data_IF_236755777187
#
_entry.id   IF_236755777187
#
_cell.length_a   1.000
_cell.length_b   1.000
_cell.length_c   1.000
_cell.angle_alpha   90.00
_cell.angle_beta   90.00
_cell.angle_gamma   90.00
#
_symmetry.space_group_name_H-M   'P 1'
#
loop_
_entity.id
_entity.type
_entity.pdbx_description
1 polymer ?
#
# COMPACT_ATOMS: atom_id res chain seq x y z
N UNK A 1 18.01 -52.52 -55.25
CA UNK A 1 19.60 -52.35 -55.23
C UNK A 1 19.98 -51.36 -54.39
N UNK A 2 20.38 -51.64 -52.90
CA UNK A 2 21.47 -50.49 -52.10
C UNK A 2 22.94 -50.41 -52.61
N UNK A 3 23.05 -49.04 -52.69
CA UNK A 3 23.94 -48.74 -53.14
C UNK A 3 25.23 -48.69 -51.63
N UNK A 4 26.42 -48.75 -51.91
CA UNK A 4 27.39 -48.86 -50.72
C UNK A 4 27.46 -47.45 -50.45
N UNK A 5 26.93 -47.37 -48.79
CA UNK A 5 27.62 -45.81 -48.26
C UNK A 5 29.33 -45.88 -47.99
N UNK A 6 29.49 -44.51 -48.95
CA UNK A 6 31.18 -44.09 -49.06
C UNK A 6 31.07 -43.88 -48.09
N UNK A 7 33.02 -43.71 -46.97
CA UNK A 7 33.40 -43.34 -45.89
C UNK A 7 33.05 -42.11 -45.46
N UNK A 8 33.12 -40.96 -46.34
CA UNK A 8 32.97 -39.34 -46.56
C UNK A 8 31.39 -39.41 -46.10
N UNK A 9 30.68 -40.33 -46.37
CA UNK A 9 29.18 -40.10 -46.41
C UNK A 9 28.88 -40.39 -44.64
N UNK A 10 29.13 -41.75 -44.20
CA UNK A 10 29.47 -42.15 -43.02
C UNK A 10 29.67 -41.35 -41.85
N UNK A 11 31.12 -40.57 -42.08
CA UNK A 11 31.72 -39.70 -41.02
C UNK A 11 30.67 -38.39 -40.96
N UNK A 12 30.39 -38.01 -42.57
CA UNK A 12 29.22 -36.84 -42.21
C UNK A 12 28.49 -36.76 -41.79
N UNK A 13 27.58 -38.10 -41.59
CA UNK A 13 26.62 -38.43 -40.31
C UNK A 13 26.84 -38.70 -39.06
N UNK A 14 28.06 -39.32 -38.79
CA UNK A 14 28.47 -39.04 -37.53
C UNK A 14 28.54 -38.06 -37.25
N UNK A 15 29.50 -36.93 -37.68
CA UNK A 15 29.79 -35.75 -37.08
C UNK A 15 28.22 -35.04 -37.29
N UNK A 16 26.69 -34.83 -37.74
CA UNK A 16 26.13 -34.27 -37.89
C UNK A 16 24.57 -35.25 -36.51
N UNK A 17 25.59 -36.47 -36.71
CA UNK A 17 24.70 -36.91 -35.26
C UNK A 17 25.19 -36.10 -33.96
N UNK A 18 26.39 -36.18 -33.76
CA UNK A 18 27.66 -35.92 -32.26
C UNK A 18 27.10 -34.60 -31.78
N UNK A 19 26.74 -33.41 -33.22
CA UNK A 19 26.68 -32.28 -32.97
C UNK A 19 25.18 -31.79 -32.42
N UNK A 20 24.55 -32.51 -33.05
CA UNK A 20 23.06 -32.66 -32.51
C UNK A 20 22.51 -33.41 -30.92
N UNK A 21 23.62 -34.45 -30.94
CA UNK A 21 23.38 -35.06 -29.21
C UNK A 21 24.11 -33.73 -28.26
N UNK A 22 25.27 -33.24 -28.51
CA UNK A 22 25.73 -32.16 -28.04
C UNK A 22 24.98 -30.68 -27.70
N UNK A 23 24.20 -30.00 -28.82
CA UNK A 23 23.40 -29.19 -28.63
C UNK A 23 21.85 -29.97 -27.81
N UNK A 24 21.66 -30.61 -27.91
CA UNK A 24 20.57 -30.97 -27.07
C UNK A 24 20.92 -31.46 -25.56
N UNK A 25 22.07 -32.16 -25.58
CA UNK A 25 22.96 -31.78 -24.00
C UNK A 25 23.27 -30.74 -23.21
N UNK A 26 23.69 -29.45 -24.53
CA UNK A 26 24.22 -28.31 -23.83
C UNK A 26 22.49 -27.39 -23.64
N UNK A 27 21.37 -27.94 -24.38
CA UNK A 27 20.38 -27.13 -23.82
C UNK A 27 19.48 -27.79 -22.70
N UNK A 28 19.74 -29.21 -22.67
CA UNK A 28 18.79 -29.86 -21.47
C UNK A 28 19.85 -29.53 -19.79
N UNK A 29 21.26 -29.22 -20.26
CA UNK A 29 21.94 -28.57 -19.31
C UNK A 29 21.73 -27.11 -18.89
N UNK A 30 22.03 -26.34 -19.75
CA UNK A 30 22.47 -25.44 -19.63
C UNK A 30 20.98 -24.08 -19.22
N UNK A 31 19.94 -24.67 -19.85
CA UNK A 31 18.73 -23.98 -19.85
C UNK A 31 17.85 -23.95 -18.09
N UNK A 32 17.87 -25.10 -17.25
CA UNK A 32 17.86 -25.32 -16.41
C UNK A 32 18.47 -23.88 -14.94
N UNK A 33 19.54 -23.89 -15.48
CA UNK A 33 20.73 -23.17 -14.94
C UNK A 33 20.49 -21.72 -15.06
N UNK A 34 19.92 -21.41 -15.92
CA UNK A 34 19.41 -20.05 -16.64
C UNK A 34 17.90 -19.93 -15.86
N UNK A 35 16.71 -20.93 -15.75
CA UNK A 35 15.88 -20.43 -15.19
C UNK A 35 15.85 -20.91 -13.68
N UNK A 36 16.90 -21.75 -12.83
CA UNK A 36 17.12 -21.21 -11.64
C UNK A 36 17.85 -19.45 -11.17
N UNK A 37 18.20 -18.62 -11.79
CA UNK A 37 18.54 -17.78 -11.11
C UNK A 37 17.55 -16.42 -11.51
N UNK A 38 16.41 -16.79 -11.80
CA UNK A 38 15.41 -15.59 -11.45
C UNK A 38 14.14 -15.85 -10.60
N UNK A 39 14.44 -16.33 -9.70
CA UNK A 39 13.27 -16.80 -8.38
C UNK A 39 14.04 -15.71 -7.29
N UNK A 40 15.11 -14.12 -7.34
CA UNK A 40 14.94 -13.82 -6.38
C UNK A 40 14.35 -12.56 -6.87
N UNK A 41 12.69 -13.26 -6.25
CA UNK A 41 11.75 -12.19 -5.65
C UNK A 41 11.82 -11.46 -4.30
N UNK A 42 12.00 -9.97 -5.19
CA UNK A 42 12.26 -9.19 -4.00
C UNK A 42 10.68 -9.07 -2.87
N UNK A 43 10.98 -9.66 -1.94
CA UNK A 43 10.02 -10.14 -0.76
C UNK A 43 9.71 -8.38 -0.30
N UNK A 44 8.46 -8.10 -0.34
CA UNK A 44 7.86 -6.93 0.63
C UNK A 44 8.19 -6.95 2.10
N UNK A 45 8.42 -5.97 2.14
CA UNK A 45 8.81 -6.46 3.99
C UNK A 45 7.35 -6.37 4.69
N UNK A 46 6.95 -7.71 5.32
CA UNK A 46 5.88 -8.10 6.07
C UNK A 46 5.58 -7.20 7.74
N UNK A 47 4.52 -6.74 8.08
CA UNK A 47 4.29 -6.24 8.66
C UNK A 47 4.98 -6.81 10.20
N UNK A 48 5.53 -7.46 10.28
CA UNK A 48 6.55 -8.31 11.38
C UNK A 48 7.89 -7.50 11.42
N UNK A 49 8.73 -7.32 10.42
CA UNK A 49 9.64 -6.39 9.78
C UNK A 49 9.40 -5.14 9.82
N UNK A 50 8.70 -4.34 9.89
CA UNK A 50 8.57 -2.99 9.95
C UNK A 50 8.81 -2.44 11.60
N UNK A 51 7.69 -3.65 12.67
CA UNK A 51 7.60 -3.38 13.60
C UNK A 51 9.04 -3.52 14.26
N UNK A 52 9.59 -5.00 13.99
CA UNK A 52 10.93 -4.95 14.87
C UNK A 52 12.19 -3.84 14.35
N UNK A 53 12.01 -3.34 13.04
CA UNK A 53 12.50 -2.33 12.54
C UNK A 53 12.53 -0.99 13.61
N UNK A 54 11.15 -0.94 13.62
CA UNK A 54 11.07 0.55 14.55
C UNK A 54 11.14 0.78 16.06
N UNK A 55 10.79 -0.82 16.56
CA UNK A 55 11.22 -1.07 17.76
C UNK A 55 12.82 -1.20 17.91
N UNK A 56 13.85 -1.40 16.98
CA UNK A 56 15.51 -0.96 17.25
C UNK A 56 15.71 0.28 17.01
N UNK A 57 15.25 1.01 15.81
CA UNK A 57 15.38 2.56 15.58
C UNK A 57 14.10 3.18 15.77
N UNK A 58 13.01 3.79 16.80
CA UNK A 58 12.73 4.66 16.91
C UNK A 58 12.51 5.79 16.05
N UNK A 59 13.61 6.10 15.64
CA UNK A 59 13.93 7.64 15.22
C UNK A 59 13.44 7.96 13.73
N UNK A 60 14.06 6.37 13.15
CA UNK A 60 13.76 6.58 11.66
C UNK A 60 12.13 6.22 11.22
N UNK A 61 11.47 5.37 12.25
CA UNK A 61 9.51 5.44 11.68
C UNK A 61 8.84 5.05 12.63
N UNK A 62 7.87 5.09 12.37
CA UNK A 62 6.70 4.28 13.59
C UNK A 62 5.86 3.65 12.43
N UNK A 63 4.89 2.52 13.62
CA UNK A 63 4.12 1.91 12.70
C UNK A 63 2.93 1.37 13.77
N UNK A 64 1.88 1.93 13.82
CA UNK A 64 0.49 1.60 14.83
C UNK A 64 -0.22 0.38 14.37
N UNK A 65 -0.08 -0.74 15.63
CA UNK A 65 -0.57 -1.73 15.24
C UNK A 65 -2.03 -1.97 15.74
N UNK A 66 -3.24 -2.62 15.21
CA UNK A 66 -4.15 -3.18 15.30
C UNK A 66 -5.26 -1.73 15.36
N UNK A 67 -5.06 -0.88 14.46
CA UNK A 67 -5.92 0.12 13.57
C UNK A 67 -6.43 -0.78 12.81
N UNK A 68 -7.77 -0.74 13.35
CA UNK A 68 -9.34 -1.68 12.16
C UNK A 68 -9.61 -1.20 11.34
N UNK A 69 -9.40 -2.52 10.62
CA UNK A 69 -9.31 -1.98 8.62
C UNK A 69 -11.17 -2.12 8.39
N UNK A 70 -11.64 -1.36 7.57
CA UNK A 70 -12.86 -1.69 7.21
C UNK A 70 -12.46 -1.48 5.52
N UNK A 71 -12.62 -2.95 4.48
CA UNK A 71 -12.39 -2.51 3.10
C UNK A 71 -13.58 -1.76 2.43
N UNK A 72 -12.83 -0.61 1.69
CA UNK A 72 -13.99 0.29 1.32
C UNK A 72 -14.92 -0.16 0.00
N UNK A 73 -16.27 0.19 0.06
CA UNK A 73 -17.46 0.66 -1.00
C UNK A 73 -16.79 1.88 -1.74
N UNK A 74 -17.23 1.57 -2.91
CA UNK A 74 -17.52 2.93 -3.82
C UNK A 74 -17.62 4.09 -3.00
N UNK A 75 -17.28 5.04 -3.05
CA UNK A 75 -17.68 6.24 -2.23
C UNK A 75 -16.82 6.63 -0.44
N UNK A 76 -16.96 4.97 0.21
CA UNK A 76 -17.23 4.92 1.68
C UNK A 76 -15.72 5.20 1.65
N UNK A 77 -14.83 5.92 1.21
CA UNK A 77 -13.55 6.10 1.88
C UNK A 77 -13.62 6.75 3.46
N UNK A 78 -14.93 7.87 3.44
CA UNK A 78 -14.89 9.07 4.52
C UNK A 78 -15.22 7.97 5.55
N UNK A 79 -16.72 7.33 5.76
CA UNK A 79 -17.15 6.39 6.80
C UNK A 79 -16.24 5.32 7.34
N UNK A 80 -15.22 4.78 5.85
CA UNK A 80 -14.76 3.81 6.77
C UNK A 80 -13.40 4.24 7.53
N UNK A 81 -12.62 5.14 7.11
CA UNK A 81 -11.79 5.81 8.05
C UNK A 81 -12.24 6.51 9.37
N UNK A 82 -13.45 7.04 9.26
CA UNK A 82 -13.99 7.24 10.07
C UNK A 82 -13.81 6.07 11.38
N UNK A 83 -14.65 5.25 10.78
CA UNK A 83 -15.62 3.83 11.68
C UNK A 83 -13.50 3.56 12.04
N UNK A 84 -12.44 3.14 11.50
CA UNK A 84 -11.20 3.09 11.85
C UNK A 84 -10.66 3.39 12.93
N UNK A 85 -10.70 4.84 13.02
CA UNK A 85 -10.21 5.77 13.84
C UNK A 85 -11.28 5.90 15.02
N UNK A 86 -12.13 5.50 15.18
CA UNK A 86 -13.47 5.49 16.39
C UNK A 86 -12.69 4.04 16.91
N UNK A 87 -12.84 3.02 16.43
CA UNK A 87 -12.62 1.64 16.76
C UNK A 87 -11.39 1.61 17.23
N UNK A 88 -10.43 1.99 16.82
CA UNK A 88 -9.15 1.78 17.72
C UNK A 88 -8.87 2.68 18.76
N UNK A 89 -10.04 3.65 19.36
CA UNK A 89 -9.65 3.97 20.21
C UNK A 89 -11.16 3.71 21.11
N UNK A 90 -11.99 3.03 20.86
CA UNK A 90 -13.39 2.97 21.65
C UNK A 90 -13.85 1.95 20.59
N UNK A 91 -13.75 0.61 21.05
CA UNK A 91 -14.75 -0.40 20.18
C UNK A 91 -16.19 -0.30 20.19
N UNK A 92 -16.98 -0.98 19.00
CA UNK A 92 -18.36 -0.55 19.51
C UNK A 92 -19.02 0.32 17.69
N UNK A 93 -18.40 1.00 17.53
CA UNK A 93 -18.84 1.58 16.45
C UNK A 93 -19.24 0.88 15.13
N UNK A 94 -20.77 0.79 14.83
CA UNK A 94 -21.29 0.01 13.24
C UNK A 94 -20.86 0.80 12.02
N UNK A 95 -20.15 0.24 11.62
CA UNK A 95 -19.44 1.35 9.94
C UNK A 95 -21.40 1.56 8.80
N UNK A 96 -22.44 0.47 9.31
CA UNK A 96 -23.56 1.07 8.65
C UNK A 96 -23.96 2.26 9.61
N UNK A 97 -24.09 2.09 10.71
CA UNK A 97 -24.07 3.30 11.50
C UNK A 97 -23.21 4.86 11.34
N UNK A 98 -22.53 4.79 11.06
CA UNK A 98 -21.44 5.75 10.91
C UNK A 98 -21.48 6.11 9.64
N UNK A 99 -22.12 5.24 8.44
CA UNK A 99 -22.12 5.91 7.38
C UNK A 99 -22.98 6.57 6.96
N UNK A 100 -24.41 6.27 7.96
CA UNK A 100 -25.58 6.92 7.58
C UNK A 100 -25.69 8.51 7.97
N UNK A 101 -25.25 8.48 8.97
CA UNK A 101 -24.64 10.02 9.54
C UNK A 101 -23.71 10.82 8.83
N UNK A 102 -22.67 10.38 7.73
CA UNK A 102 -21.74 11.29 7.37
C UNK A 102 -21.63 11.01 5.90
N UNK A 103 -22.11 10.28 4.90
CA UNK A 103 -22.43 10.13 4.01
C UNK A 103 -23.05 10.67 3.19
N UNK A 104 -23.19 11.67 1.85
CA UNK A 104 -23.66 12.79 1.44
C UNK A 104 -23.82 12.00 0.23
N UNK A 105 -25.32 11.85 0.10
CA UNK A 105 -25.63 11.65 -1.44
C UNK A 105 -25.50 12.86 -2.88
N UNK A 106 -25.73 13.45 -2.20
CA UNK A 106 -25.78 14.59 -3.41
C UNK A 106 -23.98 15.48 -3.93
N UNK A 107 -22.85 14.81 -2.81
CA UNK A 107 -21.43 15.07 -3.58
C UNK A 107 -20.63 13.40 -3.25
N UNK A 108 -21.39 12.40 -3.29
CA UNK A 108 -21.22 10.96 -3.27
C UNK A 108 -19.69 10.78 -2.46
N UNK A 109 -19.98 10.77 -1.09
CA UNK A 109 -18.93 10.64 -0.51
C UNK A 109 -19.29 11.57 1.56
N UNK A 110 -18.10 11.78 1.87
CA UNK A 110 -17.89 12.19 3.20
C UNK A 110 -16.96 13.80 3.21
N UNK A 111 -17.75 14.82 3.98
CA UNK A 111 -17.35 16.07 4.26
C UNK A 111 -16.27 15.28 5.26
N UNK A 112 -15.00 16.18 5.57
CA UNK A 112 -14.09 16.32 6.75
C UNK A 112 -14.92 17.04 7.81
N UNK A 113 -15.13 18.20 7.59
CA UNK A 113 -16.27 18.75 8.42
C UNK A 113 -17.11 17.42 9.19
N UNK A 114 -17.93 16.89 8.72
CA UNK A 114 -19.07 15.93 8.77
C UNK A 114 -18.66 14.96 9.65
N UNK A 115 -16.98 14.20 9.53
CA UNK A 115 -16.09 13.53 10.07
C UNK A 115 -15.85 14.29 11.79
N UNK A 116 -15.42 15.33 11.60
CA UNK A 116 -15.10 16.23 12.58
C UNK A 116 -16.63 16.59 13.89
N UNK A 117 -17.46 16.64 13.10
CA UNK A 117 -18.24 17.31 14.16
C UNK A 117 -19.16 15.76 14.68
N UNK A 118 -19.17 14.68 13.71
CA UNK A 118 -19.36 13.31 14.43
C UNK A 118 -18.89 12.49 15.76
N UNK A 119 -17.06 12.79 15.59
CA UNK A 119 -16.37 12.42 16.49
C UNK A 119 -16.80 13.55 17.69
N UNK A 120 -16.81 14.82 17.41
CA UNK A 120 -16.72 15.29 18.52
C UNK A 120 -18.50 15.28 19.19
N UNK A 121 -19.25 14.85 18.34
CA UNK A 121 -20.68 14.40 18.98
C UNK A 121 -20.71 13.40 20.06
N UNK A 122 -19.91 12.33 19.56
CA UNK A 122 -19.90 10.92 20.12
C UNK A 122 -18.51 11.38 21.37
N UNK A 123 -18.01 12.58 21.85
CA UNK A 123 -17.27 12.81 23.17
C UNK A 123 -15.66 12.63 22.71
N UNK A 124 -15.10 12.31 21.14
CA UNK A 124 -13.77 12.70 21.30
C UNK A 124 -13.19 14.17 21.02
N UNK A 125 -11.95 14.37 21.56
CA UNK A 125 -11.55 15.37 21.08
C UNK A 125 -10.74 15.53 19.67
N UNK A 126 -11.10 15.76 18.21
CA UNK A 126 -11.14 15.98 17.11
C UNK A 126 -10.72 16.88 16.62
N UNK A 127 -10.05 17.44 15.75
CA UNK A 127 -9.05 18.58 15.39
C UNK A 127 -9.27 18.29 13.85
N UNK A 128 -9.16 19.38 12.35
CA UNK A 128 -8.97 18.79 11.53
C UNK A 128 -8.11 20.08 11.37
N UNK A 129 -7.07 20.03 10.55
CA UNK A 129 -6.08 20.77 9.61
C UNK A 129 -6.44 20.57 8.16
N UNK A 130 -6.27 22.24 8.02
CA UNK A 130 -6.76 22.74 6.92
C UNK A 130 -5.58 23.46 5.88
N UNK A 131 -4.05 23.60 6.34
CA UNK A 131 -3.41 24.03 5.77
C UNK A 131 -1.84 23.73 6.43
N UNK A 132 -1.21 23.87 5.98
CA UNK A 132 0.51 23.96 6.40
C UNK A 132 0.21 22.08 6.88
N UNK A 133 2.17 22.29 7.08
CA UNK A 133 2.43 20.99 7.42
C UNK A 133 2.56 20.59 9.18
N UNK A 134 1.04 20.21 9.31
CA UNK A 134 1.27 19.60 10.69
C UNK A 134 1.97 18.56 10.87
N UNK A 135 2.86 17.88 11.79
CA UNK A 135 3.79 16.89 12.00
C UNK A 135 2.89 15.49 12.68
N UNK A 136 2.19 15.08 11.02
CA UNK A 136 2.14 13.68 11.17
C UNK A 136 3.18 12.78 12.10
N UNK A 137 3.78 12.74 11.55
CA UNK A 137 5.03 11.85 12.52
C UNK A 137 5.13 11.50 13.70
N UNK A 138 5.26 13.13 14.18
CA UNK A 138 5.32 13.03 15.70
C UNK A 138 3.55 12.64 16.36
N UNK A 139 2.62 12.54 15.40
CA UNK A 139 1.05 12.44 15.97
C UNK A 139 1.53 10.57 16.02
N UNK A 140 2.10 10.06 14.62
CA UNK A 140 2.37 8.38 14.58
C UNK A 140 3.31 8.09 15.38
N UNK A 141 4.28 8.46 16.07
CA UNK A 141 5.12 8.37 17.14
C UNK A 141 4.86 8.11 17.98
N UNK A 142 3.41 8.93 18.41
CA UNK A 142 2.52 8.86 19.74
C UNK A 142 1.57 7.64 19.71
N UNK A 143 1.27 6.90 18.91
CA UNK A 143 0.58 6.23 18.34
C UNK A 143 -0.74 6.69 18.52
N UNK A 144 -1.20 7.63 17.57
CA UNK A 144 -2.35 8.43 17.06
C UNK A 144 -2.32 8.31 15.61
N UNK A 145 -3.14 7.49 14.84
CA UNK A 145 -3.17 7.15 13.56
C UNK A 145 -4.45 8.87 13.21
N UNK A 146 -3.68 8.84 11.75
CA UNK A 146 -4.33 9.96 11.48
C UNK A 146 -5.25 9.85 10.04
N UNK A 147 -5.92 10.74 9.72
CA UNK A 147 -7.14 10.48 8.58
C UNK A 147 -6.31 11.30 7.58
N UNK A 148 -5.91 11.35 6.67
CA UNK A 148 -5.73 12.15 5.71
C UNK A 148 -6.77 12.10 3.92
N UNK A 149 -6.97 13.48 4.04
CA UNK A 149 -7.59 13.74 2.88
C UNK A 149 -6.81 14.13 1.77
N UNK A 150 -6.97 13.04 0.40
CA UNK A 150 -6.05 13.21 -0.69
C UNK A 150 -6.76 13.85 -2.03
N UNK A 151 -6.29 14.28 -3.10
CA UNK A 151 -7.17 14.57 -4.02
C UNK A 151 -5.87 13.64 -5.32
N UNK A 152 -6.63 12.88 -5.42
CA UNK A 152 -6.30 11.97 -6.68
C UNK A 152 -6.47 12.05 -8.52
N UNK A 153 -7.29 13.36 -8.15
CA UNK A 153 -7.51 14.05 -9.28
C UNK A 153 -6.39 15.00 -9.64
N UNK A 154 -6.46 16.19 -10.46
CA UNK A 154 -6.14 17.54 -10.72
C UNK A 154 -6.94 18.51 -9.86
N UNK A 155 -6.24 19.78 -9.73
CA UNK A 155 -6.69 20.84 -8.97
C UNK A 155 -8.00 21.30 -9.92
N UNK A 156 -8.01 21.27 -11.27
CA UNK A 156 -9.36 21.84 -12.03
C UNK A 156 -10.73 20.26 -11.92
N UNK A 157 -10.05 19.23 -11.88
CA UNK A 157 -11.34 18.15 -11.76
C UNK A 157 -10.58 17.30 -10.05
N UNK A 158 -10.98 17.72 -9.52
CA UNK A 158 -10.55 17.50 -8.08
C UNK A 158 -11.08 15.63 -8.10
N UNK A 159 -10.62 14.62 -7.58
CA UNK A 159 -10.95 13.38 -6.94
C UNK A 159 -10.86 13.25 -5.49
N UNK A 160 -11.44 13.32 -4.76
CA UNK A 160 -11.32 13.16 -3.33
C UNK A 160 -11.22 11.68 -2.80
N UNK A 161 -10.38 11.62 -2.00
CA UNK A 161 -9.83 10.11 -1.28
C UNK A 161 -9.36 10.25 0.05
N UNK A 162 -9.40 9.38 1.00
CA UNK A 162 -9.49 9.53 2.66
C UNK A 162 -8.68 7.95 2.87
N UNK A 163 -7.19 8.24 3.12
CA UNK A 163 -6.64 7.35 3.44
C UNK A 163 -6.38 7.39 5.58
N UNK A 164 -6.20 6.29 6.16
CA UNK A 164 -5.99 6.05 7.83
C UNK A 164 -4.06 6.14 7.70
N UNK A 165 -3.72 6.99 7.89
CA UNK A 165 -1.78 6.96 8.15
C UNK A 165 -1.78 6.58 9.89
N UNK A 166 -1.22 5.48 9.65
CA UNK A 166 -0.94 4.34 10.69
C UNK A 166 0.69 4.43 11.13
N UNK A 167 1.64 4.70 10.00
CA UNK A 167 2.83 4.86 10.43
C UNK A 167 3.84 5.70 9.13
N UNK A 168 4.94 5.37 9.28
CA UNK A 168 5.83 5.69 7.94
C UNK A 168 7.44 4.98 8.51
N UNK A 169 8.26 5.21 7.24
CA UNK A 169 9.76 4.83 7.15
C UNK A 169 10.35 6.12 6.69
N UNK A 170 11.51 6.24 7.44
CA UNK A 170 12.15 7.52 6.71
C UNK A 170 13.12 6.41 6.11
N UNK A 171 13.61 5.85 6.06
CA UNK A 171 14.90 4.97 6.14
C UNK A 171 14.55 4.56 4.27
N UNK A 172 13.66 4.10 4.22
CA UNK A 172 12.98 4.02 3.14
C UNK A 172 12.00 4.79 1.99
N UNK A 173 11.77 6.21 2.61
CA UNK A 173 11.01 7.07 2.22
C UNK A 173 9.52 7.27 1.94
N UNK A 174 8.43 6.08 2.99
CA UNK A 174 7.22 5.81 2.93
C UNK A 174 6.31 6.16 3.89
N UNK A 175 5.20 6.47 3.57
CA UNK A 175 3.99 6.35 4.45
C UNK A 175 3.45 4.95 4.48
N UNK A 176 3.30 4.81 5.66
CA UNK A 176 1.80 3.46 5.39
C UNK A 176 0.41 3.63 6.35
N UNK A 177 -0.68 3.44 4.85
CA UNK A 177 -1.89 3.68 5.54
C UNK A 177 -2.71 2.55 5.02
N UNK A 178 -3.62 3.06 6.11
CA UNK A 178 -5.54 2.22 5.07
C UNK A 178 -5.81 2.90 3.96
N UNK A 179 -6.15 2.03 2.72
CA UNK A 179 -6.80 2.86 1.90
C UNK A 179 -7.57 2.51 0.88
N UNK A 180 -8.61 2.42 0.47
CA UNK A 180 -9.43 1.85 -0.20
C UNK A 180 -9.65 0.20 0.37
N UNK A 181 -9.57 -1.18 -0.26
CA UNK A 181 -9.38 -2.72 -0.60
C UNK A 181 -7.70 -2.83 0.52
N UNK A 182 -7.16 -2.15 0.34
CA UNK A 182 -5.74 -2.41 1.03
C UNK A 182 -5.54 -2.51 2.25
N UNK A 183 -5.31 -2.77 3.30
CA UNK A 183 -4.57 -2.66 4.51
C UNK A 183 -2.96 -2.25 4.23
N UNK A 184 -2.70 -1.40 5.29
CA UNK A 184 -1.45 -1.01 5.91
C UNK A 184 -0.41 -0.94 4.18
N UNK A 185 -1.13 -0.31 3.42
CA UNK A 185 -0.58 -0.56 2.01
C UNK A 185 0.94 0.46 2.42
N UNK A 186 1.60 0.89 1.17
CA UNK A 186 2.86 1.36 1.40
C UNK A 186 3.29 2.25 0.39
N UNK A 187 2.81 3.61 0.27
CA UNK A 187 3.09 4.33 -0.40
C UNK A 187 4.72 5.34 -0.42
N UNK A 188 5.27 5.75 -1.40
CA UNK A 188 6.50 6.84 -1.20
C UNK A 188 5.95 7.96 -0.82
N UNK A 189 6.36 8.70 0.11
CA UNK A 189 6.17 10.12 0.30
C UNK A 189 6.05 11.37 -0.86
N UNK A 190 6.89 11.21 -1.85
CA UNK A 190 6.77 11.69 -3.20
C UNK A 190 4.92 11.44 -3.78
N UNK A 191 4.49 10.61 -3.63
CA UNK A 191 3.38 9.96 -4.39
C UNK A 191 2.51 10.57 -3.45
N UNK A 192 2.35 9.86 -1.60
CA UNK A 192 1.26 10.74 -0.83
C UNK A 192 1.09 12.66 -0.87
N UNK A 193 2.86 13.26 -0.69
CA UNK A 193 2.90 14.59 -1.04
C UNK A 193 2.12 15.15 -2.24
N UNK A 194 2.67 14.44 -3.00
CA UNK A 194 1.86 14.95 -4.55
C UNK A 194 0.21 15.53 -3.78
N UNK A 195 -0.50 14.24 -3.80
CA UNK A 195 -1.91 14.19 -3.73
C UNK A 195 -2.30 14.99 -2.43
N UNK A 196 -1.90 14.95 -1.77
CA UNK A 196 -2.17 15.85 -0.30
C UNK A 196 -1.87 17.46 -0.20
N UNK A 197 -0.85 17.81 -1.36
CA UNK A 197 -0.27 19.10 -1.62
C UNK A 197 -2.07 19.71 -1.98
N UNK A 198 -2.60 18.79 -3.05
CA UNK A 198 -3.54 19.49 -3.75
C UNK A 198 -4.77 19.83 -2.56
N UNK A 199 -4.50 19.33 -1.74
CA UNK A 199 -5.70 19.35 -0.77
C UNK A 199 -5.12 20.74 0.92
N UNK A 200 -4.01 21.10 0.76
CA UNK A 200 -3.63 22.04 1.67
C UNK A 200 -3.15 21.40 2.54
N UNK A 201 -2.47 20.02 2.64
CA UNK A 201 -2.55 18.71 3.53
C UNK A 201 -3.28 18.56 4.76
N UNK A 202 -4.73 18.82 3.86
CA UNK A 202 -5.88 18.48 5.02
C UNK A 202 -6.31 16.69 5.83
N UNK A 203 -6.32 16.68 6.51
CA UNK A 203 -6.07 16.27 8.16
C UNK A 203 -7.43 16.15 8.86
N UNK A 204 -7.36 15.26 9.66
CA UNK A 204 -8.36 14.70 10.63
C UNK A 204 -7.13 13.93 11.91
N UNK A 205 -7.43 14.61 12.96
CA UNK A 205 -6.76 14.13 14.59
C UNK A 205 -8.18 13.68 15.48
N UNK A 206 -7.63 12.80 15.66
CA UNK A 206 -9.18 12.21 16.60
C UNK A 206 -8.12 11.52 17.77
N UNK A 207 -8.69 11.81 18.99
CA UNK A 207 -8.13 11.25 20.43
C UNK A 207 -9.45 11.04 21.29
N UNK A 208 -8.94 10.30 22.32
CA UNK A 208 -9.72 10.26 23.45
C UNK A 208 -10.19 11.75 24.58
#
# INVERSE_FOLDING_TARGET
MNRPITPKRFQSIQKRALIKEFRIFLYLVLAPVLFAFTLQGCAAPTRGDLLQKFAANPEIGAYIRDVPFYPQEKYMCGPAALTSLLNYYSFGYDIDEVTAEVFEEKIQGTLLMDMLIYAKLKGFNAKAYESGPFDLKEELKKKRPMILKLNLGTKEKPLGHYIVAIGFDDDTGTLIAHSGIIQAQIFPYKTIMKSWKLTGYSALLIRP
#
